data_IF_157969126646
#
_entry.id   IF_157969126646
#
_cell.length_a   1.000
_cell.length_b   1.000
_cell.length_c   1.000
_cell.angle_alpha   90.00
_cell.angle_beta   90.00
_cell.angle_gamma   90.00
#
_symmetry.space_group_name_H-M   'P 1'
#
loop_
_entity.id
_entity.type
_entity.pdbx_description
1 polymer ?
#
# COMPACT_ATOMS: atom_id res chain seq x y z
N UNK A 1 20.78 3.74 13.95
CA UNK A 1 20.27 2.39 15.37
C UNK A 1 19.13 2.58 14.51
N UNK A 2 18.42 1.15 14.43
CA UNK A 2 17.53 0.29 14.00
C UNK A 2 16.16 1.61 14.91
N UNK A 3 15.13 2.13 14.14
CA UNK A 3 14.57 3.07 14.50
C UNK A 3 13.26 2.11 15.18
N UNK A 4 13.09 1.40 14.99
CA UNK A 4 11.52 -0.09 15.39
C UNK A 4 12.63 -0.98 16.30
N UNK A 5 11.18 -1.49 17.40
CA UNK A 5 10.35 -1.63 16.95
C UNK A 5 9.96 -0.38 17.52
N UNK A 6 8.26 0.08 16.61
CA UNK A 6 7.67 1.50 17.46
C UNK A 6 7.47 1.01 18.98
N UNK A 7 7.52 2.15 19.78
CA UNK A 7 7.15 1.94 21.28
C UNK A 7 5.34 1.68 21.19
N UNK A 8 4.89 0.43 20.65
CA UNK A 8 3.06 0.44 21.07
C UNK A 8 3.03 0.27 22.56
N UNK A 9 1.32 1.13 23.28
CA UNK A 9 1.18 0.77 24.07
C UNK A 9 0.05 -0.27 24.03
N UNK A 10 -1.36 -0.31 25.21
CA UNK A 10 -2.28 -0.86 24.34
C UNK A 10 -3.14 -0.56 23.37
N UNK A 11 -3.90 -1.65 23.16
CA UNK A 11 -4.63 -1.72 21.97
C UNK A 11 -5.80 -0.51 23.05
N UNK A 12 -6.44 0.52 22.23
CA UNK A 12 -7.24 0.96 22.43
C UNK A 12 -8.81 0.60 22.07
N UNK A 13 -9.00 0.15 20.99
CA UNK A 13 -9.89 -0.26 20.18
C UNK A 13 -9.60 -0.94 19.37
N UNK A 14 -10.80 -1.38 18.51
CA UNK A 14 -11.01 -1.74 16.86
C UNK A 14 -12.49 -1.83 16.77
N UNK A 15 -12.14 -1.86 15.31
CA UNK A 15 -13.26 -1.39 14.44
C UNK A 15 -13.98 -3.06 13.34
N UNK A 16 -14.71 -3.24 13.45
CA UNK A 16 -15.73 -3.70 12.55
C UNK A 16 -16.64 -3.35 11.46
N UNK A 17 -16.50 -3.83 10.43
CA UNK A 17 -17.25 -3.48 9.57
C UNK A 17 -18.49 -4.50 8.91
N UNK A 18 -19.65 -4.47 9.17
CA UNK A 18 -20.52 -5.44 8.65
C UNK A 18 -21.74 -5.28 7.93
N UNK A 19 -22.35 -6.04 7.75
CA UNK A 19 -23.65 -5.91 6.26
C UNK A 19 -24.54 -5.33 7.55
N UNK A 20 -24.99 -5.66 9.17
CA UNK A 20 -26.36 -5.13 9.47
C UNK A 20 -25.43 -4.57 11.19
N UNK A 21 -25.39 -3.82 11.71
CA UNK A 21 -24.72 -3.47 12.96
C UNK A 21 -25.57 -3.94 14.00
N UNK A 22 -26.88 -4.10 13.86
CA UNK A 22 -27.52 -4.59 14.88
C UNK A 22 -27.03 -5.86 15.01
N UNK A 23 -27.35 -6.80 14.20
CA UNK A 23 -27.40 -8.18 14.32
C UNK A 23 -26.01 -8.43 15.01
N UNK A 24 -24.89 -7.98 14.16
CA UNK A 24 -23.59 -7.71 14.66
C UNK A 24 -23.43 -7.70 16.36
N UNK A 25 -24.28 -6.59 16.51
CA UNK A 25 -24.33 -6.00 17.93
C UNK A 25 -24.88 -6.83 19.28
N UNK A 26 -26.02 -7.92 19.02
CA UNK A 26 -26.39 -8.50 19.61
C UNK A 26 -26.03 -9.27 19.66
N UNK A 27 -25.35 -10.58 18.61
CA UNK A 27 -24.12 -11.05 18.95
C UNK A 27 -22.85 -10.87 20.34
N UNK A 28 -22.44 -9.97 20.20
CA UNK A 28 -21.43 -9.16 21.38
C UNK A 28 -22.20 -9.05 22.41
N UNK A 29 -23.56 -8.41 22.48
CA UNK A 29 -23.97 -8.28 23.95
C UNK A 29 -24.22 -9.56 24.53
N UNK A 30 -25.23 -10.29 24.26
CA UNK A 30 -25.86 -11.28 24.40
C UNK A 30 -25.40 -12.99 24.33
N UNK A 31 -24.62 -13.07 23.44
CA UNK A 31 -23.08 -14.00 23.12
C UNK A 31 -22.20 -14.16 24.14
N UNK A 32 -21.52 -13.37 23.81
CA UNK A 32 -20.24 -12.41 24.40
C UNK A 32 -20.21 -11.87 25.69
N UNK A 33 -20.89 -11.28 26.15
CA UNK A 33 -20.85 -10.49 26.69
C UNK A 33 -20.50 -9.03 26.84
N UNK A 34 -20.44 -8.35 25.87
CA UNK A 34 -20.08 -6.75 25.73
C UNK A 34 -20.96 -6.36 25.97
N UNK A 35 -20.77 -4.98 26.65
CA UNK A 35 -21.27 -3.74 27.02
C UNK A 35 -21.84 -2.72 26.16
N UNK A 36 -23.00 -2.40 26.59
CA UNK A 36 -23.69 -1.19 25.60
C UNK A 36 -22.86 0.01 25.67
N UNK A 37 -22.97 1.06 24.88
CA UNK A 37 -22.17 2.19 25.30
C UNK A 37 -22.78 3.30 24.54
N UNK A 38 -22.85 3.24 23.02
CA UNK A 38 -23.69 4.03 22.29
C UNK A 38 -24.24 3.57 21.18
N UNK A 39 -25.04 4.18 20.11
CA UNK A 39 -25.06 4.54 19.30
C UNK A 39 -24.61 5.53 18.61
N UNK A 40 -24.32 5.92 17.20
CA UNK A 40 -23.69 7.23 16.96
C UNK A 40 -24.40 7.17 14.82
N UNK A 41 -24.88 8.24 14.48
CA UNK A 41 -25.19 7.96 13.22
C UNK A 41 -23.86 9.50 13.07
N UNK A 42 -23.26 8.80 11.41
CA UNK A 42 -22.24 9.74 10.98
C UNK A 42 -22.44 10.39 9.87
N UNK A 43 -22.40 11.62 9.17
CA UNK A 43 -22.00 11.75 7.78
C UNK A 43 -20.92 12.18 7.43
N UNK A 44 -20.27 10.90 6.87
CA UNK A 44 -18.62 11.01 6.50
C UNK A 44 -18.45 11.51 4.82
N UNK A 45 -19.71 11.84 4.57
CA UNK A 45 -19.69 13.25 3.31
C UNK A 45 -20.42 12.59 2.31
N UNK A 46 -20.81 11.33 2.29
CA UNK A 46 -21.82 10.53 1.10
C UNK A 46 -23.18 10.69 1.01
N UNK A 47 -23.67 11.59 2.38
CA UNK A 47 -24.82 11.44 2.46
C UNK A 47 -25.61 13.29 1.82
N UNK A 48 -26.56 12.90 1.74
CA UNK A 48 -27.20 14.71 1.91
C UNK A 48 -26.95 15.45 3.16
N UNK A 49 -27.04 16.53 3.24
CA UNK A 49 -26.86 17.37 4.35
C UNK A 49 -28.39 17.28 5.02
N UNK A 50 -28.09 16.87 6.44
CA UNK A 50 -28.78 16.10 7.49
C UNK A 50 -29.46 14.43 7.60
N UNK A 51 -28.56 13.87 6.44
CA UNK A 51 -28.42 12.47 6.21
C UNK A 51 -27.26 12.13 6.97
N UNK A 52 -27.02 10.52 7.07
CA UNK A 52 -25.97 9.75 7.70
C UNK A 52 -25.95 8.74 6.43
N UNK A 53 -24.26 8.56 6.19
CA UNK A 53 -23.94 7.26 5.58
C UNK A 53 -23.02 6.74 5.76
N UNK A 54 -23.08 6.17 7.69
CA UNK A 54 -22.57 5.97 8.79
C UNK A 54 -23.19 5.72 9.65
N UNK A 55 -23.31 4.32 10.52
CA UNK A 55 -23.99 4.04 11.79
C UNK A 55 -22.58 2.91 12.37
N UNK A 56 -22.25 3.69 13.86
CA UNK A 56 -21.97 2.99 14.26
C UNK A 56 -22.25 2.58 15.44
N UNK A 57 -22.09 1.26 16.45
CA UNK A 57 -22.38 0.81 17.50
C UNK A 57 -21.07 0.69 18.48
N UNK A 58 -21.23 1.11 19.56
CA UNK A 58 -19.91 1.31 20.43
C UNK A 58 -19.88 0.59 21.97
N UNK A 59 -19.21 -0.74 22.03
CA UNK A 59 -19.55 -1.48 22.73
C UNK A 59 -18.18 -1.94 23.68
N UNK A 60 -18.52 -2.25 24.82
CA UNK A 60 -16.99 -2.33 26.24
C UNK A 60 -16.75 -3.84 25.89
N UNK A 61 -15.77 -4.06 25.95
CA UNK A 61 -15.03 -5.55 26.40
C UNK A 61 -15.41 -6.02 27.35
N UNK A 62 -15.65 -7.15 27.03
CA UNK A 62 -16.12 -7.95 28.41
C UNK A 62 -14.64 -8.18 30.01
N UNK A 63 -15.26 -7.48 30.81
CA UNK A 63 -14.27 -7.61 31.94
C UNK A 63 -13.20 -6.32 31.84
N UNK A 64 -13.22 -5.44 30.48
CA UNK A 64 -12.36 -3.83 30.69
C UNK A 64 -13.06 -3.15 29.74
N UNK A 65 -14.16 -2.34 30.61
CA UNK A 65 -14.58 -1.17 30.36
C UNK A 65 -13.81 0.34 29.66
N UNK A 66 -12.64 0.36 29.88
CA UNK A 66 -12.11 0.99 29.00
C UNK A 66 -11.70 1.03 28.39
N UNK A 67 -12.04 -0.55 27.62
CA UNK A 67 -11.73 -0.71 25.70
C UNK A 67 -12.76 -0.76 25.02
N UNK A 68 -13.09 -1.06 23.68
CA UNK A 68 -14.22 -0.42 23.08
C UNK A 68 -13.86 -1.21 21.45
N UNK A 69 -14.90 -1.77 20.94
CA UNK A 69 -15.59 -2.40 19.77
C UNK A 69 -15.95 -1.27 19.23
N UNK A 70 -15.87 -0.71 18.05
CA UNK A 70 -17.03 -0.10 17.21
C UNK A 70 -17.20 -0.92 16.27
N UNK A 71 -18.98 -1.68 15.91
CA UNK A 71 -19.34 -1.93 14.90
C UNK A 71 -19.73 -0.79 14.14
N UNK A 72 -19.37 -0.95 13.06
CA UNK A 72 -19.66 0.15 12.23
C UNK A 72 -20.54 -0.47 10.40
N UNK A 73 -21.35 0.01 10.20
CA UNK A 73 -22.70 -0.38 9.16
C UNK A 73 -22.32 0.97 8.05
N UNK A 74 -22.18 0.77 6.63
CA UNK A 74 -22.24 1.65 5.61
C UNK A 74 -24.00 1.66 5.26
N UNK A 75 -24.66 2.86 5.34
CA UNK A 75 -26.22 2.96 5.29
C UNK A 75 -26.10 3.14 4.20
N UNK A 76 -25.48 4.27 3.46
CA UNK A 76 -26.01 4.22 1.47
C UNK A 76 -24.86 3.31 0.97
N UNK A 77 -25.39 3.66 -0.58
CA UNK A 77 -24.23 2.49 -1.19
C UNK A 77 -23.18 3.38 -2.15
N UNK A 78 -23.22 4.92 -1.48
CA UNK A 78 -22.08 5.82 -1.90
C UNK A 78 -21.01 5.40 -0.72
N UNK A 79 -21.28 5.25 0.37
CA UNK A 79 -20.92 4.72 1.86
C UNK A 79 -19.29 4.23 1.46
N UNK A 80 -18.70 5.25 1.89
CA UNK A 80 -16.89 4.60 2.21
C UNK A 80 -16.85 2.90 2.57
N UNK A 81 -17.59 2.73 3.88
CA UNK A 81 -17.73 1.91 4.63
C UNK A 81 -18.26 0.53 3.76
N UNK A 82 -19.63 1.07 2.70
CA UNK A 82 -20.40 0.30 1.99
C UNK A 82 -19.28 -0.62 1.11
N UNK A 83 -18.58 0.03 0.11
CA UNK A 83 -17.64 -0.11 -0.63
C UNK A 83 -16.86 -0.85 -0.37
N UNK A 84 -16.27 -0.62 1.47
CA UNK A 84 -14.70 -1.19 2.23
C UNK A 84 -15.38 -2.70 2.34
N UNK A 85 -16.60 -2.79 2.32
CA UNK A 85 -17.44 -4.00 2.58
C UNK A 85 -17.81 -5.40 1.81
N UNK A 86 -18.09 -4.44 0.38
CA UNK A 86 -18.26 -4.86 -1.16
C UNK A 86 -17.07 -5.82 -1.69
N UNK A 87 -15.48 -5.04 -1.40
CA UNK A 87 -14.27 -5.26 -1.83
C UNK A 87 -13.98 -6.05 -1.39
N UNK A 88 -14.38 -6.47 0.58
CA UNK A 88 -12.91 -6.76 1.04
C UNK A 88 -13.63 -8.04 2.02
N UNK A 89 -15.21 -8.06 2.21
CA UNK A 89 -15.93 -8.63 3.32
C UNK A 89 -15.82 -8.18 4.59
N UNK A 90 -17.45 -8.74 5.12
CA UNK A 90 -17.20 -8.40 6.80
C UNK A 90 -15.90 -8.56 7.35
N UNK A 91 -15.17 -8.24 8.60
CA UNK A 91 -14.35 -8.52 9.51
C UNK A 91 -13.93 -7.21 9.65
N UNK A 92 -12.41 -7.05 10.21
CA UNK A 92 -11.65 -6.06 11.34
C UNK A 92 -11.12 -5.41 10.19
N UNK A 93 -11.69 -4.09 10.56
CA UNK A 93 -11.24 -3.08 9.43
C UNK A 93 -9.62 -2.14 10.07
N UNK A 94 -9.97 -2.16 11.02
CA UNK A 94 -8.71 -1.43 12.14
C UNK A 94 -8.57 -1.74 13.39
N UNK A 95 -7.20 -2.00 13.97
CA UNK A 95 -7.10 -2.16 15.12
C UNK A 95 -5.77 -0.76 15.86
N UNK A 96 -6.29 -0.04 16.60
CA UNK A 96 -5.87 1.18 17.24
C UNK A 96 -4.62 0.94 18.27
N UNK A 97 -3.86 1.46 18.39
CA UNK A 97 -2.92 1.08 19.45
C UNK A 97 -2.26 2.45 20.18
N UNK A 98 -2.48 2.92 21.39
CA UNK A 98 -1.90 3.79 22.19
C UNK A 98 -0.26 4.31 21.78
N UNK A 99 0.20 5.72 21.87
CA UNK A 99 1.53 5.91 21.50
C UNK A 99 1.73 7.18 22.52
N UNK A 100 2.89 7.05 23.01
CA UNK A 100 2.75 8.22 23.91
C UNK A 100 3.61 9.34 23.32
N UNK A 101 3.69 9.36 21.85
CA UNK A 101 4.40 10.60 21.25
C UNK A 101 4.14 9.88 19.41
N UNK A 102 2.68 10.30 19.30
CA UNK A 102 2.76 10.31 18.14
C UNK A 102 3.44 10.73 16.78
N UNK A 103 3.86 12.23 17.12
CA UNK A 103 5.01 13.01 16.24
C UNK A 103 5.92 11.55 15.66
N UNK A 104 6.93 11.29 17.19
CA UNK A 104 8.17 10.48 16.69
C UNK A 104 7.75 9.03 16.15
N UNK A 105 6.45 9.03 16.43
CA UNK A 105 6.16 7.23 15.79
C UNK A 105 5.72 7.93 14.39
N UNK A 106 4.84 8.69 13.47
CA UNK A 106 4.85 9.03 12.51
C UNK A 106 6.24 9.42 11.32
N UNK A 107 6.86 9.76 12.52
CA UNK A 107 8.45 10.43 11.07
C UNK A 107 9.33 9.16 11.45
N UNK A 108 9.18 8.13 12.38
CA UNK A 108 9.88 7.12 11.83
C UNK A 108 9.39 6.02 10.95
N UNK A 109 7.91 6.19 10.76
CA UNK A 109 7.23 5.46 9.76
C UNK A 109 7.56 6.13 8.44
N UNK A 110 7.86 7.28 8.09
CA UNK A 110 8.22 8.07 7.37
C UNK A 110 9.29 7.88 6.73
N UNK A 111 10.57 7.80 8.20
CA UNK A 111 11.87 7.50 7.27
C UNK A 111 12.00 5.77 7.04
N UNK A 112 11.19 5.08 7.52
CA UNK A 112 11.06 3.62 6.63
C UNK A 112 10.61 3.29 5.71
N UNK A 113 9.66 4.42 5.20
CA UNK A 113 8.71 4.33 3.90
C UNK A 113 7.84 3.53 3.78
N UNK A 114 6.85 3.42 5.40
CA UNK A 114 5.45 2.23 5.65
C UNK A 114 4.81 3.60 5.36
N UNK A 115 4.08 2.95 4.10
CA UNK A 115 2.61 3.17 3.60
C UNK A 115 1.53 3.62 4.82
N UNK A 116 1.41 4.44 4.61
CA UNK A 116 0.11 5.59 5.44
C UNK A 116 -0.81 5.86 4.58
N UNK A 117 -2.28 5.68 5.09
CA UNK A 117 -3.76 6.56 4.53
C UNK A 117 -3.26 7.92 4.14
N UNK A 118 -2.44 8.98 5.17
CA UNK A 118 -2.51 10.02 5.20
C UNK A 118 -1.20 10.34 5.37
N UNK A 119 -0.64 11.40 4.13
CA UNK A 119 1.03 11.87 4.63
C UNK A 119 0.74 13.16 6.15
N UNK A 120 0.12 13.25 6.86
CA UNK A 120 -0.03 14.11 7.72
C UNK A 120 -0.78 13.48 9.00
N UNK A 121 -0.66 13.69 10.46
CA UNK A 121 -1.19 13.36 11.64
C UNK A 121 -2.78 14.01 11.60
N UNK A 122 -3.78 13.36 11.48
CA UNK A 122 -5.08 13.81 11.64
C UNK A 122 -5.27 14.42 13.10
N UNK A 123 -5.53 15.47 13.26
CA UNK A 123 -6.04 15.98 14.92
C UNK A 123 -7.59 16.35 14.97
N UNK A 124 -8.37 15.82 15.91
CA UNK A 124 -9.45 16.43 16.54
C UNK A 124 -9.14 17.31 17.41
N UNK A 125 -9.65 18.14 17.24
CA UNK A 125 -9.89 19.48 18.38
C UNK A 125 -10.51 19.32 19.36
N UNK A 126 -11.52 18.71 18.79
CA UNK A 126 -12.69 18.64 19.87
C UNK A 126 -12.78 16.99 21.28
N UNK A 127 -12.02 16.32 20.44
CA UNK A 127 -11.54 15.37 21.34
C UNK A 127 -10.51 15.07 21.94
N UNK A 128 -9.06 16.18 21.24
CA UNK A 128 -7.85 15.96 21.74
C UNK A 128 -7.71 14.64 20.89
N UNK A 129 -8.09 14.13 20.60
CA UNK A 129 -7.50 12.81 19.69
C UNK A 129 -6.42 13.12 18.47
N UNK A 130 -5.41 12.67 18.66
CA UNK A 130 -4.13 12.62 17.39
C UNK A 130 -4.57 11.26 16.39
N UNK A 131 -4.21 11.27 15.05
CA UNK A 131 -4.06 9.73 14.88
C UNK A 131 -3.66 9.81 13.66
N UNK A 132 -2.98 8.63 13.36
CA UNK A 132 -2.53 7.79 11.70
C UNK A 132 -3.03 6.80 11.70
N UNK A 133 -2.93 6.17 10.34
CA UNK A 133 -3.16 4.73 9.73
C UNK A 133 -2.17 4.13 9.11
N UNK A 134 -1.70 3.27 9.36
CA UNK A 134 -0.81 2.29 8.55
C UNK A 134 -1.84 1.72 8.09
N UNK A 135 -1.44 1.38 6.22
CA UNK A 135 -2.29 1.06 5.75
C UNK A 135 -1.84 -0.66 5.43
N UNK A 136 -2.79 -1.48 5.01
CA UNK A 136 -3.36 -2.46 5.02
C UNK A 136 -2.58 -3.92 4.73
N UNK A 137 -1.94 -3.50 3.89
CA UNK A 137 -0.97 -4.73 3.20
C UNK A 137 -0.21 -5.83 3.64
N UNK A 138 0.33 -5.18 4.70
CA UNK A 138 1.13 -6.37 5.65
C UNK A 138 0.10 -7.18 6.48
N UNK A 139 -1.18 -6.52 7.05
CA UNK A 139 -1.94 -7.20 7.81
C UNK A 139 -3.44 -7.27 7.45
N UNK A 140 -3.84 -7.29 5.84
CA UNK A 140 -4.81 -7.26 5.91
C UNK A 140 -6.20 -6.64 6.42
N UNK A 141 -5.89 -5.70 7.44
CA UNK A 141 -6.48 -4.52 8.02
C UNK A 141 -5.99 -3.05 8.06
N UNK A 142 -6.25 -1.94 8.73
CA UNK A 142 -5.43 -1.19 9.18
C UNK A 142 -4.92 -1.24 10.65
N UNK A 143 -3.65 -0.85 10.65
CA UNK A 143 -3.06 -0.61 12.02
C UNK A 143 -3.22 1.59 12.14
N UNK A 144 -4.35 1.93 13.12
CA UNK A 144 -4.11 3.01 14.18
C UNK A 144 -3.82 3.46 14.84
N UNK A 145 -2.44 4.10 15.05
CA UNK A 145 -1.33 4.90 16.15
C UNK A 145 -2.51 5.93 16.39
N UNK A 146 -2.71 5.75 17.74
CA UNK A 146 -3.10 6.87 18.24
C UNK A 146 -2.42 7.83 19.53
N UNK A 147 -2.51 9.39 19.95
CA UNK A 147 -2.61 9.32 20.96
C UNK A 147 -3.75 10.58 21.27
N UNK A 148 -4.02 10.31 22.75
CA UNK A 148 -4.81 11.23 23.66
C UNK A 148 -4.22 12.10 24.23
N UNK A 149 -4.82 13.41 24.06
CA UNK A 149 -4.36 14.26 25.00
C UNK A 149 -4.49 13.97 26.62
N UNK A 150 -4.64 14.79 27.85
CA UNK A 150 -5.12 14.76 28.92
C UNK A 150 -6.10 15.55 29.15
N UNK A 151 -7.22 15.99 28.14
CA UNK A 151 -8.45 16.89 27.86
C UNK A 151 -9.01 15.18 27.46
N UNK A 152 -8.77 14.48 26.66
CA UNK A 152 -9.36 13.57 25.89
C UNK A 152 -9.99 12.52 27.06
N UNK A 153 -11.04 12.29 27.04
CA UNK A 153 -12.37 11.39 28.12
C UNK A 153 -11.86 10.05 27.00
N UNK A 154 -11.61 9.17 28.07
CA UNK A 154 -11.55 7.60 27.01
C UNK A 154 -12.66 7.09 26.70
N UNK A 155 -12.20 6.63 25.57
CA UNK A 155 -13.62 5.59 24.43
C UNK A 155 -14.54 6.58 24.09
N UNK A 156 -13.78 8.51 23.79
CA UNK A 156 -15.01 9.20 23.10
C UNK A 156 -14.41 9.31 21.52
N UNK A 157 -15.41 9.14 20.79
CA UNK A 157 -14.64 9.34 19.42
C UNK A 157 -16.11 10.94 19.08
N UNK A 158 -15.62 11.36 18.52
CA UNK A 158 -16.42 12.93 18.38
C UNK A 158 -16.90 12.96 16.94
N UNK A 159 -18.02 13.21 16.13
CA UNK A 159 -18.17 13.11 14.37
C UNK A 159 -17.46 13.99 14.06
N UNK A 160 -16.41 14.83 14.60
CA UNK A 160 -15.43 15.54 13.62
C UNK A 160 -14.25 14.45 13.25
N UNK A 161 -13.82 13.57 14.28
CA UNK A 161 -12.81 12.88 14.01
C UNK A 161 -13.36 11.54 13.05
N UNK A 162 -14.49 11.58 13.37
CA UNK A 162 -15.02 10.34 12.41
C UNK A 162 -14.79 10.61 10.76
N UNK A 163 -15.54 12.04 10.47
CA UNK A 163 -15.78 12.63 9.46
C UNK A 163 -14.29 13.10 8.69
N UNK A 164 -13.18 13.38 9.45
CA UNK A 164 -11.57 13.57 9.30
C UNK A 164 -11.27 11.57 8.85
N UNK A 165 -11.68 11.09 9.47
CA UNK A 165 -10.85 9.30 9.33
C UNK A 165 -11.48 8.95 7.69
N UNK A 166 -13.06 9.30 7.32
CA UNK A 166 -13.38 9.04 6.55
C UNK A 166 -13.25 9.58 4.92
N UNK A 167 -12.49 10.98 5.45
CA UNK A 167 -11.92 11.71 4.47
C UNK A 167 -10.33 11.58 3.98
N UNK A 168 -9.57 10.62 5.27
CA UNK A 168 -8.61 10.21 5.25
C UNK A 168 -8.57 9.12 4.41
N UNK A 169 -9.67 8.01 4.48
CA UNK A 169 -9.92 6.77 3.88
C UNK A 169 -10.12 7.39 2.44
N UNK A 170 -10.71 8.35 2.13
CA UNK A 170 -11.34 8.60 0.95
C UNK A 170 -10.19 8.85 0.02
N UNK A 171 -9.42 9.68 0.56
CA UNK A 171 -8.40 9.88 -0.11
C UNK A 171 -7.03 8.36 -0.56
N UNK A 172 -7.47 7.57 0.44
CA UNK A 172 -6.60 6.42 0.49
C UNK A 172 -7.82 5.41 -0.82
N UNK A 173 -8.71 5.31 -0.54
CA UNK A 173 -9.36 4.42 -1.40
C UNK A 173 -9.90 4.91 -3.02
N UNK A 174 -9.61 6.56 -2.66
CA UNK A 174 -9.52 7.62 -3.75
C UNK A 174 -8.75 7.26 -4.50
N UNK A 175 -7.47 6.91 -4.20
CA UNK A 175 -6.56 6.73 -4.89
C UNK A 175 -6.78 4.75 -5.42
N UNK A 176 -7.74 4.21 -4.97
CA UNK A 176 -8.01 2.96 -5.69
C UNK A 176 -8.60 3.13 -6.86
N UNK A 177 -10.05 4.14 -6.42
CA UNK A 177 -10.66 4.36 -7.88
C UNK A 177 -10.18 5.21 -8.40
N UNK A 178 -9.13 5.75 -8.84
CA UNK A 178 -8.37 7.02 -9.60
C UNK A 178 -9.05 7.57 -10.41
N UNK A 179 -10.06 8.66 -10.37
CA UNK A 179 -10.02 9.64 -11.42
C UNK A 179 -8.83 10.26 -11.56
N UNK A 180 -7.35 9.78 -11.59
CA UNK A 180 -6.40 9.73 -12.51
C UNK A 180 -6.08 8.70 -13.47
N UNK A 181 -5.52 9.16 -14.98
CA UNK A 181 -5.08 8.08 -15.42
C UNK A 181 -4.68 6.65 -15.16
N UNK A 182 -4.97 5.51 -15.43
CA UNK A 182 -4.25 4.34 -15.02
C UNK A 182 -3.17 4.16 -15.90
N UNK A 183 -1.90 4.53 -14.99
CA UNK A 183 -0.76 4.41 -15.85
C UNK A 183 -0.46 3.13 -16.71
N UNK A 184 -0.71 3.17 -18.14
CA UNK A 184 -0.74 2.36 -19.02
C UNK A 184 0.96 2.14 -19.54
N UNK A 185 1.59 2.80 -19.43
CA UNK A 185 3.26 2.75 -19.55
C UNK A 185 3.83 3.73 -18.32
N UNK A 186 5.34 3.23 -18.17
CA UNK A 186 6.11 3.97 -17.74
C UNK A 186 7.30 4.63 -18.65
N UNK A 187 7.37 5.79 -18.50
CA UNK A 187 8.79 6.54 -20.03
C UNK A 187 10.10 7.22 -19.05
N UNK A 188 11.39 6.83 -19.12
CA UNK A 188 11.93 7.15 -19.00
C UNK A 188 13.20 7.62 -19.73
N UNK A 189 14.28 8.28 -19.51
CA UNK A 189 15.10 8.84 -20.28
C UNK A 189 16.57 7.79 -19.31
N UNK A 190 17.37 7.45 -20.41
CA UNK A 190 18.66 6.49 -19.99
C UNK A 190 19.78 7.48 -21.02
N UNK A 191 21.10 7.68 -20.69
CA UNK A 191 22.15 7.97 -21.30
C UNK A 191 22.73 7.43 -22.03
N UNK A 192 23.30 7.67 -23.58
CA UNK A 192 23.60 6.80 -24.66
C UNK A 192 22.89 6.79 -25.40
N UNK A 193 23.19 5.58 -26.36
CA UNK A 193 22.59 5.07 -27.75
C UNK A 193 21.70 4.08 -27.32
N UNK A 194 20.89 3.91 -28.62
CA UNK A 194 20.15 2.78 -28.47
C UNK A 194 20.62 2.13 -28.81
N UNK A 195 21.90 1.10 -29.35
CA UNK A 195 22.36 0.62 -29.14
C UNK A 195 23.12 0.09 -28.24
N UNK A 196 23.76 0.96 -27.37
CA UNK A 196 24.03 0.86 -26.02
C UNK A 196 23.29 0.59 -25.02
N UNK A 197 22.17 1.24 -24.61
CA UNK A 197 20.84 0.72 -24.09
C UNK A 197 20.14 -0.76 -24.69
N UNK A 198 20.20 -1.17 -25.34
CA UNK A 198 19.92 -2.65 -25.89
C UNK A 198 20.89 -3.45 -25.61
N UNK A 199 22.10 -3.18 -26.00
CA UNK A 199 23.17 -3.77 -25.41
C UNK A 199 22.90 -4.01 -24.16
N UNK A 200 22.89 -2.93 -23.11
CA UNK A 200 23.52 -3.34 -21.57
C UNK A 200 21.68 -4.15 -21.18
N UNK A 201 20.76 -3.88 -22.00
CA UNK A 201 19.39 -4.60 -21.33
C UNK A 201 19.77 -5.98 -22.01
N UNK A 202 20.12 -6.42 -22.92
CA UNK A 202 20.17 -7.85 -23.52
C UNK A 202 20.87 -8.80 -22.76
N UNK A 203 21.48 -8.25 -21.79
CA UNK A 203 22.66 -8.77 -20.87
C UNK A 203 22.33 -9.31 -19.30
N UNK A 204 21.98 -10.45 -19.28
CA UNK A 204 21.01 -10.65 -17.95
C UNK A 204 21.51 -10.56 -16.58
N UNK A 205 22.83 -11.02 -16.84
CA UNK A 205 24.09 -10.77 -15.65
C UNK A 205 24.02 -8.98 -15.87
N UNK A 206 23.40 -8.16 -16.25
CA UNK A 206 23.07 -6.54 -15.50
C UNK A 206 22.18 -6.20 -14.87
N UNK A 207 21.04 -7.31 -14.60
CA UNK A 207 20.26 -7.57 -14.04
C UNK A 207 19.98 -7.01 -12.16
N UNK A 208 20.67 -7.78 -11.67
CA UNK A 208 21.39 -7.11 -10.53
C UNK A 208 21.74 -5.72 -10.31
N UNK A 209 22.10 -4.98 -11.11
CA UNK A 209 22.86 -3.47 -11.36
C UNK A 209 21.42 -2.73 -10.92
N UNK A 210 20.30 -2.99 -11.56
CA UNK A 210 19.11 -2.01 -11.50
C UNK A 210 17.69 -2.34 -11.36
N UNK A 211 17.67 -3.86 -10.84
CA UNK A 211 16.45 -4.31 -10.53
C UNK A 211 16.97 -4.86 -9.08
N UNK A 212 15.86 -5.99 -8.42
CA UNK A 212 15.67 -6.41 -7.41
C UNK A 212 16.02 -7.64 -7.34
N UNK A 213 16.53 -8.47 -8.61
CA UNK A 213 16.89 -9.70 -8.75
C UNK A 213 18.33 -10.03 -8.83
N UNK A 214 18.75 -10.99 -7.89
CA UNK A 214 20.22 -10.77 -6.80
C UNK A 214 21.34 -11.74 -7.92
N UNK A 215 20.69 -12.73 -8.51
CA UNK A 215 21.15 -14.26 -9.04
C UNK A 215 20.69 -14.09 -10.49
N UNK A 216 21.28 -14.00 -11.64
CA UNK A 216 20.96 -14.60 -12.69
C UNK A 216 22.15 -15.52 -13.13
N UNK A 217 21.81 -16.77 -13.84
CA UNK A 217 22.44 -17.22 -14.26
C UNK A 217 22.60 -18.03 -15.86
N UNK A 218 23.56 -18.28 -16.34
CA UNK A 218 23.60 -18.49 -17.88
C UNK A 218 23.46 -20.17 -17.82
N UNK A 219 22.87 -20.70 -18.04
CA UNK A 219 22.77 -22.01 -18.28
C UNK A 219 22.68 -23.03 -19.48
N UNK A 220 22.76 -22.15 -20.64
CA UNK A 220 23.31 -22.69 -21.81
C UNK A 220 22.91 -21.43 -22.99
N UNK A 221 23.37 -21.89 -24.35
CA UNK A 221 23.43 -20.43 -25.41
C UNK A 221 22.09 -19.82 -25.26
N UNK A 222 21.50 -18.48 -25.18
CA UNK A 222 20.63 -17.77 -24.53
C UNK A 222 19.96 -18.23 -24.12
N UNK A 223 20.06 -19.20 -23.10
CA UNK A 223 19.18 -19.62 -21.64
C UNK A 223 19.39 -18.77 -20.33
N UNK A 224 18.61 -18.91 -19.49
CA UNK A 224 18.66 -17.92 -18.55
C UNK A 224 18.27 -18.83 -17.01
N UNK A 225 18.74 -19.08 -16.36
CA UNK A 225 17.87 -19.35 -15.21
C UNK A 225 18.14 -17.89 -14.34
N UNK A 226 17.00 -17.49 -13.22
CA UNK A 226 17.14 -16.62 -12.17
C UNK A 226 16.76 -17.47 -10.71
N UNK A 227 17.90 -17.20 -10.16
CA UNK A 227 17.42 -18.11 -9.09
C UNK A 227 16.91 -17.27 -7.74
N UNK A 228 15.84 -17.60 -7.14
CA UNK A 228 14.62 -16.90 -6.10
C UNK A 228 14.51 -17.74 -4.93
N UNK A 229 14.08 -17.48 -4.07
CA UNK A 229 13.83 -18.18 -2.52
C UNK A 229 12.98 -19.55 -2.77
N UNK A 230 12.14 -19.34 -3.94
CA UNK A 230 11.10 -20.14 -3.97
C UNK A 230 11.59 -21.09 -5.17
N UNK A 231 13.01 -21.16 -5.76
CA UNK A 231 13.28 -21.92 -6.51
C UNK A 231 13.54 -21.16 -7.87
N UNK A 232 14.74 -21.92 -9.07
CA UNK A 232 15.05 -21.34 -10.01
C UNK A 232 13.96 -21.50 -11.07
N UNK A 233 13.91 -20.10 -11.78
CA UNK A 233 12.73 -19.41 -12.55
C UNK A 233 13.55 -19.19 -13.74
N UNK A 234 12.98 -19.86 -15.16
CA UNK A 234 13.71 -20.05 -17.08
C UNK A 234 13.28 -18.59 -16.85
N UNK A 235 14.48 -18.20 -17.42
CA UNK A 235 14.18 -16.23 -17.93
C UNK A 235 14.99 -16.48 -19.77
N UNK A 236 14.26 -16.06 -20.45
CA UNK A 236 14.82 -15.99 -21.66
C UNK A 236 14.49 -13.98 -22.08
N UNK A 237 15.40 -13.48 -22.80
CA UNK A 237 15.80 -12.46 -23.40
C UNK A 237 15.67 -12.52 -24.89
N UNK A 238 14.84 -11.75 -25.22
CA UNK A 238 15.02 -11.39 -26.93
C UNK A 238 15.28 -9.90 -27.11
N UNK A 239 16.30 -9.71 -28.42
CA UNK A 239 16.37 -8.07 -28.40
C UNK A 239 16.13 -8.11 -30.15
N UNK A 240 15.23 -6.62 -30.56
CA UNK A 240 15.26 -6.24 -31.62
C UNK A 240 15.91 -5.25 -31.70
N UNK A 241 15.80 -4.43 -32.76
CA UNK A 241 16.50 -3.46 -33.25
C UNK A 241 16.18 -1.81 -32.16
N UNK A 242 14.74 -2.07 -31.83
CA UNK A 242 14.22 -1.11 -30.60
C UNK A 242 13.90 -1.32 -29.72
N UNK A 243 13.72 -3.06 -29.66
CA UNK A 243 12.93 -3.33 -28.45
C UNK A 243 13.70 -4.28 -27.51
N UNK A 244 13.94 -4.68 -26.29
CA UNK A 244 14.46 -5.97 -25.13
C UNK A 244 12.93 -6.40 -24.84
N UNK A 245 12.98 -7.52 -24.64
CA UNK A 245 11.84 -8.05 -24.21
C UNK A 245 12.23 -9.65 -23.06
N UNK A 246 11.81 -9.27 -21.93
CA UNK A 246 12.29 -10.46 -20.51
C UNK A 246 10.94 -11.07 -20.76
N UNK A 247 11.63 -12.44 -20.25
CA UNK A 247 10.07 -13.32 -20.20
C UNK A 247 10.25 -14.36 -19.27
N UNK A 248 10.07 -14.21 -17.83
CA UNK A 248 10.01 -15.17 -17.02
C UNK A 248 8.73 -16.58 -17.27
N UNK A 249 9.71 -17.50 -16.97
CA UNK A 249 8.49 -19.04 -17.65
C UNK A 249 8.11 -19.22 -15.76
N UNK A 250 6.76 -18.30 -15.25
CA UNK A 250 6.42 -18.95 -13.93
C UNK A 250 5.09 -19.76 -14.13
N UNK A 251 5.07 -20.55 -13.69
CA UNK A 251 4.22 -21.32 -13.50
C UNK A 251 3.15 -21.22 -15.00
N UNK A 252 2.02 -20.99 -14.87
CA UNK A 252 0.88 -21.19 -15.55
C UNK A 252 0.99 -20.48 -17.30
N UNK A 253 1.20 -18.94 -16.35
CA UNK A 253 1.43 -17.93 -17.73
C UNK A 253 2.67 -17.32 -17.40
N UNK A 254 3.35 -17.19 -18.74
CA UNK A 254 5.02 -15.86 -18.54
C UNK A 254 4.48 -14.89 -18.01
N UNK A 255 5.59 -14.47 -17.31
CA UNK A 255 5.70 -13.00 -17.00
C UNK A 255 6.73 -12.19 -18.05
N UNK A 256 6.15 -11.30 -18.46
CA UNK A 256 6.65 -10.62 -19.63
C UNK A 256 6.77 -9.29 -19.44
N UNK A 257 8.35 -8.42 -20.07
CA UNK A 257 8.57 -7.22 -19.80
C UNK A 257 9.08 -6.63 -20.46
N UNK A 258 8.03 -5.69 -21.27
CA UNK A 258 8.95 -5.37 -22.57
C UNK A 258 9.72 -3.55 -22.71
N UNK A 259 10.74 -3.44 -23.03
CA UNK A 259 11.31 -2.31 -23.05
C UNK A 259 11.61 -1.80 -24.57
N UNK A 260 10.34 -1.01 -24.74
CA UNK A 260 10.80 -0.20 -26.30
C UNK A 260 11.73 1.06 -26.53
N UNK A 261 12.48 1.38 -27.34
CA UNK A 261 14.08 2.02 -27.31
C UNK A 261 13.50 3.45 -28.83
N UNK A 262 13.35 4.34 -28.21
CA UNK A 262 13.49 5.52 -29.35
C UNK A 262 14.56 6.47 -28.97
N UNK A 263 15.84 6.56 -29.89
CA UNK A 263 16.61 7.77 -29.70
C UNK A 263 16.04 8.91 -29.77
N UNK A 264 16.87 10.18 -28.68
CA UNK A 264 15.95 11.39 -28.39
C UNK A 264 17.45 12.40 -28.34
N UNK A 265 17.40 13.35 -28.62
CA UNK A 265 18.06 14.36 -28.90
C UNK A 265 19.74 14.36 -27.34
N UNK A 266 19.39 13.85 -26.27
CA UNK A 266 20.12 13.50 -25.20
C UNK A 266 20.25 12.00 -25.05
N UNK A 267 19.74 11.47 -25.68
CA UNK A 267 19.56 9.80 -25.23
C UNK A 267 18.79 8.67 -25.93
N UNK A 268 18.15 8.21 -24.80
CA UNK A 268 17.43 7.30 -25.80
C UNK A 268 15.93 7.38 -24.96
N UNK A 269 14.64 7.43 -24.89
CA UNK A 269 13.61 6.97 -24.48
C UNK A 269 13.55 6.22 -24.08
N UNK A 270 13.02 5.05 -23.10
CA UNK A 270 12.40 4.05 -22.89
C UNK A 270 11.01 4.10 -22.33
N UNK A 271 9.97 3.29 -23.29
CA UNK A 271 9.01 3.33 -22.83
C UNK A 271 9.05 1.59 -22.10
N UNK A 272 8.18 1.53 -20.99
CA UNK A 272 7.71 0.18 -20.28
C UNK A 272 5.86 0.36 -20.01
N UNK A 273 5.48 -0.84 -21.23
CA UNK A 273 3.94 -0.97 -20.68
C UNK A 273 3.42 -1.30 -19.58
N UNK A 274 2.40 -1.42 -19.16
CA UNK A 274 2.39 -1.77 -18.01
C UNK A 274 0.91 -2.93 -18.60
N UNK A 275 1.02 -4.01 -17.98
CA UNK A 275 0.19 -5.23 -18.46
C UNK A 275 -1.49 -4.27 -18.32
N UNK A 276 -2.11 -5.10 -19.35
CA UNK A 276 -3.42 -4.45 -19.24
C UNK A 276 -4.28 -5.30 -18.23
N UNK A 277 -5.32 -4.88 -17.42
CA UNK A 277 -6.59 -5.29 -16.54
C UNK A 277 -5.75 -5.80 -15.62
N UNK A 278 -5.00 -5.13 -14.82
CA UNK A 278 -4.30 -5.28 -13.65
C UNK A 278 -5.10 -4.01 -13.02
N UNK A 279 -5.95 -4.28 -11.41
CA UNK A 279 -6.32 -3.14 -10.97
C UNK A 279 -5.71 -1.89 -10.87
N UNK A 280 -6.38 -0.35 -11.00
CA UNK A 280 -5.62 0.77 -10.61
C UNK A 280 -4.51 0.58 -9.28
N UNK A 281 -4.46 0.12 -8.82
CA UNK A 281 -3.80 0.22 -7.62
C UNK A 281 -2.78 -1.04 -7.82
N UNK A 282 -2.71 -1.51 -8.64
CA UNK A 282 -1.59 -2.89 -8.83
C UNK A 282 -1.16 -2.00 -10.28
N UNK A 283 -1.73 -1.65 -11.31
CA UNK A 283 -1.13 -0.64 -12.08
C UNK A 283 -0.03 0.82 -11.83
N UNK A 284 -0.45 1.46 -10.87
CA UNK A 284 0.04 2.34 -10.02
C UNK A 284 1.46 2.01 -9.56
N UNK A 285 1.41 0.88 -8.95
CA UNK A 285 2.27 -0.02 -7.97
C UNK A 285 3.35 -0.40 -9.14
N UNK A 286 3.10 -1.20 -9.90
CA UNK A 286 3.81 -1.48 -10.87
C UNK A 286 4.40 -0.23 -11.71
N UNK A 287 3.84 1.07 -11.36
CA UNK A 287 4.63 1.87 -12.48
C UNK A 287 5.33 2.71 -11.46
N UNK A 288 5.36 2.41 -10.38
CA UNK A 288 6.34 2.93 -8.99
C UNK A 288 7.65 2.09 -9.20
N UNK A 289 7.19 0.62 -9.44
CA UNK A 289 8.63 0.05 -9.38
C UNK A 289 9.29 0.00 -10.68
N UNK A 290 8.77 0.33 -11.80
CA UNK A 290 9.42 0.40 -13.39
C UNK A 290 10.27 1.59 -13.19
N UNK A 291 9.16 2.61 -12.42
CA UNK A 291 10.25 4.29 -12.73
C UNK A 291 11.41 4.08 -11.02
N UNK A 292 11.47 3.30 -10.32
CA UNK A 292 12.84 3.01 -9.50
C UNK A 292 13.46 2.28 -10.25
N UNK A 293 13.25 1.22 -10.93
CA UNK A 293 13.97 0.72 -11.73
C UNK A 293 14.79 0.96 -12.76
N UNK A 294 14.05 2.23 -13.68
CA UNK A 294 14.59 3.08 -14.34
C UNK A 294 15.75 4.00 -14.42
N UNK A 295 15.47 4.34 -13.01
CA UNK A 295 16.54 5.22 -12.03
C UNK A 295 17.63 4.32 -11.83
N UNK A 296 17.77 3.63 -11.37
CA UNK A 296 18.78 2.41 -10.90
C UNK A 296 19.87 2.29 -12.36
N UNK A 297 18.51 1.74 -13.37
CA UNK A 297 19.19 1.65 -14.96
C UNK A 297 19.91 2.64 -15.57
N UNK A 298 19.48 3.88 -15.43
CA UNK A 298 20.14 5.33 -15.92
C UNK A 298 21.30 5.46 -14.90
N UNK A 299 21.43 5.26 -13.53
CA UNK A 299 22.75 5.21 -12.61
C UNK A 299 23.74 3.70 -13.21
N UNK A 300 23.53 2.94 -13.58
CA UNK A 300 24.41 1.75 -14.37
C UNK A 300 24.59 1.62 -15.42
N UNK A 301 23.84 3.00 -16.04
CA UNK A 301 24.55 3.01 -17.83
C UNK A 301 25.47 4.73 -17.12
N UNK A 302 25.24 5.19 -16.17
CA UNK A 302 26.48 6.03 -15.83
C UNK A 302 26.23 7.64 -15.70
N UNK A 303 24.60 7.91 -15.66
CA UNK A 303 24.04 8.79 -15.49
C UNK A 303 24.31 9.28 -14.00
N UNK A 304 24.80 10.73 -13.76
CA UNK A 304 24.76 11.26 -12.18
C UNK A 304 23.42 11.57 -11.63
N UNK A 305 22.95 10.31 -10.86
CA UNK A 305 21.64 10.70 -9.52
C UNK A 305 22.59 10.63 -8.64
N UNK A 306 21.46 11.25 -8.03
CA UNK A 306 21.40 11.53 -6.44
C UNK A 306 21.24 10.45 -5.93
N UNK A 307 22.60 10.04 -4.34
CA UNK A 307 22.80 8.95 -3.84
C UNK A 307 21.41 8.65 -2.82
N UNK A 308 20.72 9.45 -2.32
CA UNK A 308 19.59 9.17 -1.41
C UNK A 308 18.18 8.86 -2.55
N UNK A 309 18.27 9.09 -3.61
CA UNK A 309 17.22 8.60 -4.74
C UNK A 309 17.34 7.12 -4.86
N UNK A 310 19.05 6.95 -5.05
CA UNK A 310 19.33 5.72 -5.37
C UNK A 310 18.55 4.53 -4.34
N UNK A 311 18.87 4.88 -2.97
CA UNK A 311 18.45 4.28 -2.01
C UNK A 311 16.68 4.10 -1.94
N UNK A 312 16.17 4.98 -1.97
CA UNK A 312 14.98 5.01 -1.57
C UNK A 312 14.15 3.69 -3.19
N UNK A 313 14.63 4.03 -4.49
CA UNK A 313 14.47 3.40 -5.33
C UNK A 313 14.88 1.77 -5.32
N UNK A 314 15.81 1.36 -4.35
CA UNK A 314 16.01 0.06 -4.31
C UNK A 314 15.43 -0.15 -2.92
N UNK A 315 15.04 0.28 -1.92
CA UNK A 315 14.51 0.31 -1.18
C UNK A 315 12.93 0.12 -1.43
N UNK A 316 12.50 0.65 -2.58
CA UNK A 316 10.81 0.63 -3.12
C UNK A 316 10.77 -1.09 -3.95
N UNK A 317 11.83 -1.33 -4.41
CA UNK A 317 12.09 -2.10 -5.36
C UNK A 317 12.40 -3.51 -4.24
N UNK A 318 13.18 -3.52 -3.32
CA UNK A 318 13.12 -4.42 -2.18
C UNK A 318 11.72 -5.02 -2.03
N UNK A 319 11.61 -4.28 -1.52
CA UNK A 319 10.20 -4.25 -0.70
C UNK A 319 8.73 -5.10 -1.48
N UNK A 320 8.78 -4.65 -2.52
CA UNK A 320 7.51 -5.37 -3.59
C UNK A 320 8.32 -6.85 -3.70
N UNK A 321 9.69 -6.53 -3.82
CA UNK A 321 9.98 -8.77 -4.25
C UNK A 321 9.89 -9.65 -2.71
N UNK A 322 9.75 -8.73 -1.55
CA UNK A 322 9.60 -9.09 -0.23
C UNK A 322 7.77 -9.58 0.00
N UNK A 323 7.06 -8.73 -1.27
CA UNK A 323 5.75 -8.78 -0.85
C UNK A 323 5.00 -10.14 -1.83
N UNK A 324 5.85 -10.07 -2.93
CA UNK A 324 5.80 -10.95 -3.90
C UNK A 324 5.69 -12.32 -3.86
N UNK A 325 7.10 -12.08 -3.77
CA UNK A 325 8.05 -13.40 -3.91
C UNK A 325 7.91 -14.58 -2.29
N UNK A 326 7.42 -13.55 -1.22
CA UNK A 326 7.63 -14.42 0.09
C UNK A 326 5.41 -15.40 0.21
N UNK A 327 5.35 -15.08 -0.72
CA UNK A 327 3.79 -15.78 -0.88
C UNK A 327 3.72 -17.12 -1.25
N UNK A 328 3.29 -18.11 -0.19
CA UNK A 328 3.69 -19.32 -0.65
C UNK A 328 2.51 -19.41 -2.22
N UNK A 329 2.36 -19.17 -3.18
CA UNK A 329 2.25 -19.98 -4.15
C UNK A 329 1.55 -18.76 -5.21
N UNK A 330 2.50 -18.15 -4.70
CA UNK A 330 2.26 -16.12 -6.33
C UNK A 330 3.54 -17.20 -7.37
#
# INVERSE_FOLDING_TARGET
MNPFPLSLGRIDHYTLIVPDAEVCTRFHIDILGFGWVREQKVNAGSAPEGGYDMLNHVLHLPGDPSRVVVVTEGLTENSIFRKYLEAHGPGIHHVAYAVDNLAVAFQKLEDAGISMTSNRIVHDPLSGLRQVFISREQTGYFIELIERTETAEEGTFKEGSMAELANSMKSYLGHDEGSGDIPTSVVGELPGTVEAVRSFLSSPENLPHWTAHQTVMQVGEGRWIERRLAGDVPLSVSSEADRVTFTWDVSERPFVVVFDLVAVENGVRVTVPIPEGIGGKRAMRTASIITSELLLLASAMGESVEPDALVRARHEIGRFHLEVYARPGA
#
